data_IF_606507213917
#
_entry.id   IF_606507213917
#
_cell.length_a   1.000
_cell.length_b   1.000
_cell.length_c   1.000
_cell.angle_alpha   90.00
_cell.angle_beta   90.00
_cell.angle_gamma   90.00
#
_symmetry.space_group_name_H-M   'P 1'
#
loop_
_entity.id
_entity.type
_entity.pdbx_description
1 polymer ?
#
# COMPACT_ATOMS: atom_id res chain seq x y z
N UNK A 1 8.23 -12.21 -4.27
CA UNK A 1 7.33 -11.97 -3.47
C UNK A 1 5.69 -12.43 -3.22
N UNK A 2 5.13 -12.70 -2.17
CA UNK A 2 4.15 -13.05 -1.94
C UNK A 2 3.07 -11.78 -2.48
N UNK A 3 2.24 -11.92 -3.12
CA UNK A 3 1.19 -11.14 -3.17
C UNK A 3 0.65 -10.41 -1.77
N UNK A 4 0.09 -9.74 -1.52
CA UNK A 4 -0.81 -8.93 -0.22
C UNK A 4 -1.24 -7.73 -0.76
N UNK A 5 -2.41 -7.26 -0.44
CA UNK A 5 -3.01 -6.16 -0.47
C UNK A 5 -3.44 -6.16 0.89
N UNK A 6 -3.89 -4.61 0.85
CA UNK A 6 -4.72 -3.75 1.56
C UNK A 6 -5.89 -2.76 0.64
N UNK A 7 -6.81 -2.32 1.01
CA UNK A 7 -7.86 -1.11 0.38
C UNK A 7 -7.92 -0.56 0.98
N UNK A 8 -8.26 1.08 0.89
CA UNK A 8 -8.83 2.51 1.21
C UNK A 8 -9.80 1.81 0.79
N UNK A 9 -11.09 1.63 1.83
CA UNK A 9 -12.70 1.85 1.11
C UNK A 9 -12.82 3.36 1.36
N UNK A 10 -13.63 3.76 0.27
CA UNK A 10 -14.22 5.19 0.03
C UNK A 10 -15.25 5.40 0.34
N UNK A 11 -16.07 4.30 0.80
CA UNK A 11 -17.25 4.59 1.45
C UNK A 11 -17.41 4.68 3.23
N UNK A 12 -16.59 4.02 3.61
CA UNK A 12 -16.39 3.92 4.87
C UNK A 12 -14.48 4.75 5.37
N UNK A 13 -14.33 5.23 4.45
CA UNK A 13 -13.20 6.02 4.97
C UNK A 13 -11.98 5.48 5.89
N UNK A 14 -11.88 4.06 5.55
CA UNK A 14 -10.72 3.54 6.14
C UNK A 14 -9.91 2.14 5.25
N UNK A 15 -8.67 2.38 5.63
CA UNK A 15 -8.35 0.65 5.29
C UNK A 15 -8.72 -0.66 5.89
N UNK A 16 -8.77 -1.46 5.39
CA UNK A 16 -8.77 -2.51 5.16
C UNK A 16 -8.34 -3.56 4.60
N UNK A 17 -8.32 -4.90 5.67
CA UNK A 17 -7.20 -6.37 4.74
C UNK A 17 -7.92 -6.76 3.54
N UNK A 18 -7.10 -6.88 2.46
CA UNK A 18 -7.84 -7.77 1.54
C UNK A 18 -7.59 -9.46 1.73
N UNK A 19 -8.89 -9.65 1.67
CA UNK A 19 -8.83 -11.26 2.05
C UNK A 19 -9.17 -11.81 0.35
N UNK A 20 -9.98 -11.43 -0.45
CA UNK A 20 -9.62 -12.08 -1.96
C UNK A 20 -10.03 -10.65 -2.99
N UNK A 21 -8.83 -10.96 -4.22
CA UNK A 21 -9.79 -10.07 -4.95
C UNK A 21 -10.42 -11.20 -6.27
N UNK A 22 -11.28 -10.31 -6.68
CA UNK A 22 -11.97 -10.99 -8.21
C UNK A 22 -12.36 -10.13 -9.15
N UNK A 23 -11.50 -10.74 -10.23
CA UNK A 23 -11.00 -10.23 -11.20
C UNK A 23 -12.45 -9.70 -12.03
N UNK A 24 -12.93 -10.83 -12.49
CA UNK A 24 -14.31 -11.37 -13.17
C UNK A 24 -15.42 -10.77 -12.62
N UNK A 25 -15.88 -10.47 -11.35
CA UNK A 25 -16.90 -9.52 -10.95
C UNK A 25 -16.33 -8.00 -10.63
N UNK A 26 -15.20 -8.18 -10.25
CA UNK A 26 -14.66 -6.31 -10.37
C UNK A 26 -14.89 -6.21 -9.19
N UNK A 27 -14.72 -6.79 -8.02
CA UNK A 27 -14.79 -6.29 -6.83
C UNK A 27 -13.73 -7.28 -5.92
N UNK A 28 -13.55 -7.16 -4.70
CA UNK A 28 -12.37 -7.30 -3.88
C UNK A 28 -13.54 -8.22 -2.42
N UNK A 29 -13.27 -8.34 -1.86
CA UNK A 29 -13.56 -9.23 -0.47
C UNK A 29 -12.59 -8.86 0.87
N UNK A 30 -13.09 -7.77 2.13
CA UNK A 30 -12.12 -7.16 2.74
C UNK A 30 -12.87 -7.54 3.79
N UNK A 31 -11.97 -7.35 4.60
CA UNK A 31 -11.76 -8.13 6.50
C UNK A 31 -11.66 -6.89 7.32
N UNK A 32 -12.53 -6.48 8.13
CA UNK A 32 -12.58 -5.74 9.30
C UNK A 32 -12.74 -6.28 10.56
N UNK A 33 -12.88 -5.47 11.65
CA UNK A 33 -13.36 -5.80 13.37
C UNK A 33 -14.98 -6.45 12.80
N UNK A 34 -15.53 -5.79 12.26
CA UNK A 34 -17.13 -6.10 12.14
C UNK A 34 -17.37 -7.44 11.00
N UNK A 35 -16.23 -8.24 10.22
CA UNK A 35 -16.23 -9.57 9.83
C UNK A 35 -15.66 -9.10 8.00
N UNK A 36 -16.30 -9.96 7.14
CA UNK A 36 -15.81 -9.94 6.14
C UNK A 36 -17.03 -8.80 4.99
N UNK A 37 -16.91 -8.18 4.23
CA UNK A 37 -17.67 -7.66 3.31
C UNK A 37 -17.62 -7.35 1.90
N UNK A 38 -18.20 -6.99 0.83
CA UNK A 38 -17.95 -6.62 -0.27
C UNK A 38 -17.66 -5.38 -0.89
N UNK A 39 -16.45 -5.02 -1.80
CA UNK A 39 -16.62 -3.79 -2.18
C UNK A 39 -16.60 -4.00 -3.90
N UNK A 40 -17.35 -3.62 -4.80
CA UNK A 40 -16.57 -3.33 -6.13
C UNK A 40 -15.34 -2.56 -6.12
N UNK A 41 -14.54 -2.71 -7.55
CA UNK A 41 -13.15 -2.13 -7.99
C UNK A 41 -13.21 -0.45 -7.74
N UNK A 42 -14.31 0.24 -8.03
CA UNK A 42 -14.73 1.60 -8.05
C UNK A 42 -14.31 1.98 -6.87
N UNK A 43 -15.19 1.62 -5.89
CA UNK A 43 -15.65 2.34 -4.33
C UNK A 43 -14.55 1.64 -3.33
N UNK A 44 -13.21 1.18 -4.28
CA UNK A 44 -11.49 0.93 -3.54
C UNK A 44 -10.53 1.69 -3.79
N UNK A 45 -9.69 1.59 -3.37
CA UNK A 45 -8.20 2.21 -3.78
C UNK A 45 -7.25 0.76 -3.57
N UNK A 46 -7.11 -0.50 -3.96
CA UNK A 46 -5.92 -1.31 -3.70
C UNK A 46 -4.71 -0.91 -3.44
N UNK A 47 -4.21 -1.27 -2.35
CA UNK A 47 -2.83 -0.88 -2.07
C UNK A 47 -1.62 -2.24 -2.27
N UNK A 48 -0.61 -2.47 -2.80
CA UNK A 48 -0.12 -3.72 -3.06
C UNK A 48 1.25 -3.39 -2.26
N UNK A 49 1.58 -4.59 -1.28
CA UNK A 49 2.86 -4.71 -0.48
C UNK A 49 3.98 -4.52 -1.13
N UNK A 50 4.82 -3.98 -0.75
CA UNK A 50 6.35 -3.63 -1.21
C UNK A 50 6.99 -5.36 -0.77
N UNK A 51 6.36 -5.91 0.39
CA UNK A 51 7.53 -6.88 0.89
C UNK A 51 8.49 -6.77 1.59
N UNK A 52 8.43 -4.96 1.53
CA UNK A 52 9.96 -4.39 2.68
C UNK A 52 8.70 -3.49 3.93
N UNK A 53 9.56 -3.73 4.77
CA UNK A 53 9.39 -3.16 6.34
C UNK A 53 10.18 -2.12 6.61
N UNK A 54 9.37 -1.02 7.09
CA UNK A 54 10.10 -0.03 7.47
C UNK A 54 11.05 0.02 8.68
N UNK A 55 11.74 0.85 9.55
CA UNK A 55 12.37 0.67 10.34
C UNK A 55 12.14 0.43 11.93
N UNK A 56 11.13 0.41 11.78
CA UNK A 56 9.57 -0.04 13.13
C UNK A 56 9.22 -1.70 12.86
N UNK A 57 9.47 -1.74 11.82
CA UNK A 57 8.90 -3.56 11.20
C UNK A 57 7.12 -3.39 10.93
N UNK A 58 7.19 -2.20 10.64
CA UNK A 58 5.50 -1.66 9.76
C UNK A 58 5.90 -2.31 8.02
N UNK A 59 5.20 -2.93 7.58
CA UNK A 59 4.91 -3.10 5.95
C UNK A 59 4.78 -2.33 5.21
N UNK A 60 5.57 -1.77 4.32
CA UNK A 60 5.14 -0.39 3.39
C UNK A 60 4.57 -0.87 2.25
N UNK A 61 3.65 -0.32 2.09
CA UNK A 61 2.44 -0.56 0.64
C UNK A 61 2.61 0.79 -0.45
N UNK A 62 2.20 0.10 -1.44
CA UNK A 62 1.70 1.08 -2.48
C UNK A 62 1.08 2.59 -1.71
N UNK A 63 0.73 3.77 -1.88
CA UNK A 63 0.60 4.97 -1.30
C UNK A 63 0.87 5.17 0.04
N UNK A 64 1.57 4.42 0.47
CA UNK A 64 2.22 4.75 1.70
C UNK A 64 3.33 6.24 1.71
N UNK A 65 3.28 7.12 2.50
CA UNK A 65 4.24 8.24 2.55
C UNK A 65 5.08 7.96 3.71
N UNK A 66 6.59 7.90 3.31
CA UNK A 66 7.98 7.32 3.50
C UNK A 66 8.65 8.46 3.83
N UNK A 67 9.22 8.05 4.94
CA UNK A 67 10.60 9.23 4.92
C UNK A 67 12.05 8.54 5.15
N UNK A 68 12.95 8.80 4.31
CA UNK A 68 14.03 8.52 4.22
C UNK A 68 15.30 9.02 3.69
N UNK A 69 16.48 8.79 4.54
CA UNK A 69 17.46 8.85 4.51
C UNK A 69 18.51 8.94 2.94
N UNK A 70 18.72 10.34 2.18
CA UNK A 70 19.46 10.72 1.10
C UNK A 70 20.72 10.99 1.19
N UNK A 71 21.85 10.76 -0.24
CA UNK A 71 22.86 11.33 0.66
C UNK A 71 23.06 11.91 -1.28
N UNK A 72 23.85 12.72 -0.94
CA UNK A 72 24.38 13.00 -2.68
C UNK A 72 26.02 12.41 -2.61
N UNK A 73 26.81 12.55 -0.91
CA UNK A 73 28.02 12.39 -0.74
C UNK A 73 27.59 12.06 0.62
N UNK A 74 28.89 11.27 1.45
CA UNK A 74 28.71 10.65 2.33
C UNK A 74 28.97 11.66 3.59
N UNK A 75 28.90 12.69 3.65
CA UNK A 75 29.11 14.20 4.39
C UNK A 75 27.79 14.83 4.54
N UNK A 76 26.61 14.64 3.18
CA UNK A 76 25.91 15.49 3.36
C UNK A 76 24.00 14.50 2.85
N UNK A 77 23.73 14.26 4.35
CA UNK A 77 22.90 13.04 4.20
C UNK A 77 22.00 14.22 4.69
N UNK A 78 20.73 14.30 4.09
CA UNK A 78 19.28 14.78 3.97
C UNK A 78 18.01 14.51 4.29
N UNK A 79 17.00 14.71 4.75
CA UNK A 79 15.95 13.76 4.62
C UNK A 79 14.89 14.39 3.83
N UNK A 80 14.68 12.91 2.95
CA UNK A 80 13.55 13.17 2.22
C UNK A 80 11.80 12.40 2.64
N UNK A 81 11.36 12.86 1.62
CA UNK A 81 9.68 12.68 1.75
C UNK A 81 8.64 12.29 0.53
N UNK A 82 8.94 11.14 0.45
CA UNK A 82 8.11 10.56 -0.26
C UNK A 82 6.63 9.68 -1.10
N UNK A 83 6.09 9.42 -1.81
CA UNK A 83 5.15 8.32 -1.92
C UNK A 83 5.52 7.16 -2.51
N UNK A 84 5.01 5.96 -1.79
CA UNK A 84 5.43 4.78 -2.59
C UNK A 84 4.67 4.59 -3.73
N UNK A 85 4.90 4.36 -5.00
CA UNK A 85 4.46 3.89 -6.25
C UNK A 85 5.15 2.96 -6.92
N UNK A 86 3.97 2.35 -7.68
CA UNK A 86 4.29 0.78 -8.59
C UNK A 86 4.86 1.86 -10.03
N UNK A 87 5.66 2.00 -10.48
CA UNK A 87 6.24 2.51 -11.89
C UNK A 87 7.42 1.05 -12.51
N UNK A 88 7.38 1.11 -13.87
CA UNK A 88 7.95 0.68 -14.22
C UNK A 88 8.68 -0.35 -14.58
N UNK A 89 7.94 -1.23 -13.53
CA UNK A 89 8.08 -2.98 -13.10
C UNK A 89 8.58 -3.16 -11.19
N UNK A 90 8.82 -1.87 -10.80
CA UNK A 90 9.13 -1.68 -9.28
C UNK A 90 8.46 -0.89 -8.97
N UNK A 91 8.88 -0.93 -7.10
CA UNK A 91 8.12 0.07 -6.30
C UNK A 91 9.46 1.54 -6.12
N UNK A 92 9.05 2.98 -6.62
CA UNK A 92 9.71 3.43 -5.93
C UNK A 92 9.08 4.74 -5.31
N UNK A 93 10.09 6.01 -4.80
CA UNK A 93 9.60 7.01 -3.90
C UNK A 93 9.71 7.98 -4.83
N UNK A 94 8.45 8.64 -4.70
CA UNK A 94 8.28 10.38 -5.80
C UNK A 94 7.97 11.33 -4.60
#
# INVERSE_FOLDING_TARGET
>A
MIPKFRAWDKIRNRISEVERIYIDTKGVRLRDENGEYWRRFDGVILMQSTGLVDKNGKEIFEGDVVEFEDADDIENVYTNRGVVEWCQGGFTVT
#
